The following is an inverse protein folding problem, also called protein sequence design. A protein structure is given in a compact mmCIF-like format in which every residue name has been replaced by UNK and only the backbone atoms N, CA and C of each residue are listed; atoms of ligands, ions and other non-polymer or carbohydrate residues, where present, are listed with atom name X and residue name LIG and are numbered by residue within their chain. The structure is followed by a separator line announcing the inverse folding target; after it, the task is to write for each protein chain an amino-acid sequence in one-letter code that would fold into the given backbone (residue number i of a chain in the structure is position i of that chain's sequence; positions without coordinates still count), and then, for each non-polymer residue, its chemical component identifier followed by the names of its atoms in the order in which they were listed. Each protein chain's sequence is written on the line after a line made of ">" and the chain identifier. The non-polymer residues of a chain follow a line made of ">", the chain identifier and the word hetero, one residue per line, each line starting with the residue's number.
data_IF_151018861611
#
_entry.id   IF_151018861611
#
_cell.length_a   1.000
_cell.length_b   1.000
_cell.length_c   1.000
_cell.angle_alpha   90.00
_cell.angle_beta   90.00
_cell.angle_gamma   90.00
#
_symmetry.space_group_name_H-M   'P 1'
#
loop_
_entity.id
_entity.type
_entity.pdbx_description
1 polymer ?
#
# COMPACT_ATOMS: atom_id res chain seq x y z
N UNK A 1 -1.64 7.58 15.10
CA UNK A 1 -0.88 6.34 14.12
C UNK A 1 -1.85 6.33 12.78
N UNK A 2 -3.37 6.38 12.76
CA UNK A 2 -3.65 6.82 12.08
C UNK A 2 -3.71 7.71 10.58
N UNK A 3 -3.66 9.19 10.97
CA UNK A 3 -2.62 10.18 10.76
C UNK A 3 -1.49 10.02 9.62
N UNK A 4 -0.72 9.11 10.50
CA UNK A 4 0.60 8.36 9.53
C UNK A 4 -0.19 7.74 8.36
N UNK A 5 -0.58 7.13 8.54
CA UNK A 5 -1.41 6.11 7.31
C UNK A 5 -2.43 6.55 6.27
N UNK A 6 -2.71 7.71 6.71
CA UNK A 6 -3.37 8.66 5.90
C UNK A 6 -2.99 9.57 4.77
N UNK A 7 -1.81 9.98 5.60
CA UNK A 7 -0.39 11.00 4.88
C UNK A 7 -0.08 10.36 3.88
N UNK A 8 0.72 9.05 4.38
CA UNK A 8 1.14 8.71 3.28
C UNK A 8 0.41 7.85 1.98
N UNK A 9 -0.92 7.43 2.77
CA UNK A 9 -1.77 7.21 1.14
C UNK A 9 -1.95 8.30 0.44
N UNK A 10 -2.03 9.70 1.22
CA UNK A 10 -2.60 10.93 0.30
C UNK A 10 -1.53 11.29 -0.62
N UNK A 11 -0.02 11.04 0.05
CA UNK A 11 1.09 11.14 -0.90
C UNK A 11 1.29 10.80 -1.81
N UNK A 12 1.15 9.16 -1.87
CA UNK A 12 1.75 8.14 -2.80
C UNK A 12 0.07 7.80 -3.75
N UNK A 13 -0.73 8.55 -3.61
CA UNK A 13 -1.92 8.61 -4.38
C UNK A 13 -2.40 8.06 -5.58
N UNK A 14 -1.29 8.47 -6.12
CA UNK A 14 -1.16 8.02 -7.46
C UNK A 14 -1.04 6.18 -8.08
N UNK A 15 -0.40 5.89 -7.24
CA UNK A 15 0.12 4.56 -7.11
C UNK A 15 -1.17 3.71 -6.91
N UNK A 16 -2.43 4.11 -5.92
CA UNK A 16 -3.43 3.59 -5.79
C UNK A 16 -4.89 3.70 -6.36
N UNK A 17 -4.49 5.00 -7.22
CA UNK A 17 -5.67 5.44 -7.88
C UNK A 17 -5.67 4.70 -9.56
N UNK A 18 -4.30 4.37 -9.79
CA UNK A 18 -3.89 3.45 -11.06
C UNK A 18 -4.44 2.14 -11.58
N UNK A 19 -5.51 1.45 -11.52
CA UNK A 19 -5.47 0.39 -11.10
C UNK A 19 -4.61 -0.67 -12.27
N UNK A 20 -4.08 -0.19 -13.30
CA UNK A 20 -3.30 -0.55 -13.94
C UNK A 20 -1.98 -0.62 -13.51
N UNK A 21 -1.22 -0.70 -12.53
CA UNK A 21 0.13 -0.28 -11.98
C UNK A 21 0.35 -1.24 -12.16
N UNK A 22 1.33 -2.04 -13.50
CA UNK A 22 1.69 -3.15 -13.14
C UNK A 22 2.82 -3.59 -12.63
N UNK A 23 3.75 -2.10 -12.88
CA UNK A 23 5.61 -2.06 -12.49
C UNK A 23 5.64 -1.59 -11.16
N UNK A 24 6.22 -2.38 -9.89
CA UNK A 24 6.43 -1.54 -8.52
C UNK A 24 7.58 -1.34 -8.31
N UNK A 25 8.31 -0.08 -8.60
CA UNK A 25 9.64 -0.25 -8.01
C UNK A 25 9.76 -0.71 -6.10
N UNK A 26 10.93 -1.00 -5.74
CA UNK A 26 11.50 -1.63 -4.75
C UNK A 26 10.81 -0.69 -2.86
N UNK A 27 11.23 1.00 -3.84
CA UNK A 27 10.58 1.76 -3.20
C UNK A 27 9.19 1.62 -2.32
N UNK A 28 8.57 1.76 -3.55
CA UNK A 28 6.93 1.61 -4.03
C UNK A 28 6.31 0.67 -2.87
N UNK A 29 7.13 -0.26 -3.39
CA UNK A 29 6.72 -1.70 -2.40
C UNK A 29 6.69 -1.84 -0.94
N UNK A 30 7.79 -1.08 -0.86
CA UNK A 30 8.44 -0.70 0.80
C UNK A 30 7.75 0.47 1.93
N UNK A 31 6.72 1.62 0.82
CA UNK A 31 6.05 2.50 1.59
C UNK A 31 4.49 1.49 1.36
N UNK A 32 4.03 0.78 0.85
CA UNK A 32 3.00 0.21 0.80
C UNK A 32 3.17 -1.01 1.49
N UNK A 33 3.99 -1.73 2.31
CA UNK A 33 4.26 -2.50 3.37
C UNK A 33 3.74 -2.02 4.61
N UNK A 34 4.67 -0.64 4.12
CA UNK A 34 4.81 0.27 5.69
C UNK A 34 3.12 0.65 5.90
N UNK A 35 2.76 1.10 4.93
CA UNK A 35 1.05 1.49 5.14
C UNK A 35 0.16 0.11 5.85
N UNK A 36 0.38 -1.11 4.89
CA UNK A 36 -0.58 -2.09 5.41
C UNK A 36 0.23 -2.58 7.22
N UNK A 37 1.39 -2.63 7.45
CA UNK A 37 1.46 -3.07 8.68
C UNK A 37 0.95 -2.31 9.74
N UNK A 38 1.08 -0.81 9.45
CA UNK A 38 0.75 0.01 10.48
C UNK A 38 -1.18 0.57 10.15
N UNK A 39 -1.54 0.16 9.49
CA UNK A 39 -2.99 -0.14 9.73
C UNK A 39 -3.27 -1.29 10.15
N UNK A 40 -2.60 -2.52 9.64
CA UNK A 40 -3.32 -3.43 10.34
C UNK A 40 -2.59 -4.41 11.46
N UNK A 41 -1.67 -3.72 12.18
CA UNK A 41 -0.65 -3.83 13.17
C UNK A 41 0.05 -5.47 12.84
N UNK A 42 0.42 -5.19 12.04
CA UNK A 42 1.27 -6.37 11.18
C UNK A 42 3.20 -5.98 10.86
N UNK A 43 3.57 -6.76 10.44
CA UNK A 43 5.03 -6.78 10.22
C UNK A 43 5.66 -7.68 8.88
N UNK A 44 4.73 -7.34 8.19
CA UNK A 44 5.28 -8.17 7.35
C UNK A 44 6.29 -7.63 5.80
N UNK A 45 7.10 -8.29 5.43
CA UNK A 45 8.21 -7.93 4.40
C UNK A 45 7.93 -8.44 3.41
N UNK A 46 8.48 -8.08 2.18
CA UNK A 46 8.62 -8.21 1.05
C UNK A 46 9.45 -9.02 0.77
N UNK A 47 9.04 -10.49 0.26
CA UNK A 47 10.01 -11.52 0.28
C UNK A 47 9.94 -12.06 -1.44
N UNK A 48 9.36 -10.98 -1.97
CA UNK A 48 9.51 -11.37 -3.43
C UNK A 48 8.31 -12.18 -4.53
N UNK A 49 6.96 -12.68 -3.11
CA UNK A 49 6.05 -13.57 -3.23
C UNK A 49 4.87 -12.35 -4.40
N UNK A 50 4.42 -13.44 -5.70
CA UNK A 50 4.16 -12.75 -6.36
C UNK A 50 2.54 -12.50 -5.82
N UNK A 51 2.07 -13.40 -5.44
CA UNK A 51 0.73 -13.34 -4.76
C UNK A 51 1.18 -12.51 -3.05
N UNK A 52 1.46 -12.35 -3.04
CA UNK A 52 1.40 -11.78 -1.38
C UNK A 52 1.52 -10.58 -1.74
N UNK A 53 2.27 -9.70 -2.82
CA UNK A 53 2.61 -8.59 -3.30
C UNK A 53 1.57 -7.92 -3.67
N UNK A 54 0.75 -8.83 -4.28
CA UNK A 54 -0.83 -8.28 -4.80
C UNK A 54 -1.96 -8.30 -3.91
N UNK A 55 -1.75 -9.09 -2.79
CA UNK A 55 -2.72 -8.82 -1.73
C UNK A 55 -2.50 -8.04 -0.80
N UNK A 56 -1.54 -7.55 -0.69
CA UNK A 56 -0.61 -6.32 0.57
C UNK A 56 -1.18 -5.22 -0.18
N UNK A 57 -1.40 -5.11 -1.80
CA UNK A 57 -1.48 -3.62 -2.81
C UNK A 57 -3.16 -3.53 -2.80
N UNK A 58 -3.79 -4.91 -3.15
CA UNK A 58 -4.69 -4.50 -2.91
C UNK A 58 -5.35 -4.54 -1.82
N UNK A 59 -5.36 -5.00 -0.61
CA UNK A 59 -5.77 -3.93 0.48
C UNK A 59 -5.45 -2.93 0.98
N UNK A 60 -4.21 -2.27 0.58
CA UNK A 60 -3.62 -0.94 0.64
C UNK A 60 -4.65 0.22 -0.41
N UNK A 61 -4.76 -0.17 -1.49
CA UNK A 61 -5.61 0.36 -2.60
C UNK A 61 -6.85 0.45 -1.66
N UNK A 62 -7.36 -0.43 -1.32
CA UNK A 62 -9.02 -0.74 -0.81
C UNK A 62 -8.95 0.92 0.30
N UNK A 63 -7.67 0.94 1.33
CA UNK A 63 -8.00 1.92 2.16
C UNK A 63 -8.11 3.03 1.28
N UNK A 64 -7.18 3.20 0.20
CA UNK A 64 -7.39 4.55 -0.48
C UNK A 64 -8.37 4.75 -0.74
N UNK A 65 -9.23 3.51 -1.67
CA UNK A 65 -10.78 4.16 -2.16
C UNK A 65 -11.63 4.33 -0.54
N UNK A 66 -11.37 3.64 0.20
CA UNK A 66 -12.42 4.22 1.46
C UNK A 66 -11.93 5.40 1.74
N UNK A 67 -10.69 5.73 2.36
CA UNK A 67 -10.47 6.82 2.89
C UNK A 67 -10.29 7.93 2.47
N UNK A 68 -9.81 8.37 0.99
CA UNK A 68 -8.88 9.20 0.43
C UNK A 68 -9.60 9.75 -0.97
N UNK A 69 -10.17 8.36 -1.42
CA UNK A 69 -11.04 8.92 -2.74
C UNK A 69 -12.60 9.56 -2.68
#
# INVERSE_FOLDING_TARGET
>A
MMQQVYALLEKHKDWFATKDKKVWQPDELYYTYQIYNMYFGENRVDTGCGSCRRSVIAHVRKLYETHIK
#
